data_IF_194382888976
#
_entry.id   IF_194382888976
#
_cell.length_a   1.000
_cell.length_b   1.000
_cell.length_c   1.000
_cell.angle_alpha   90.00
_cell.angle_beta   90.00
_cell.angle_gamma   90.00
#
_symmetry.space_group_name_H-M   'P 1'
#
loop_
_entity.id
_entity.type
_entity.pdbx_description
1 polymer ?
#
# COMPACT_ATOMS: atom_id res chain seq x y z
N UNK A 1 25.72 20.28 10.61
CA UNK A 1 25.52 18.65 10.45
C UNK A 1 24.39 18.22 9.88
N UNK A 2 24.64 17.09 9.28
CA UNK A 2 23.93 16.43 8.62
C UNK A 2 23.05 15.42 9.02
N UNK A 3 21.83 15.80 8.93
CA UNK A 3 20.42 14.79 9.04
C UNK A 3 20.55 13.90 8.28
N UNK A 4 20.33 13.13 8.26
CA UNK A 4 19.90 11.85 7.83
C UNK A 4 18.24 11.68 7.56
N UNK A 5 17.50 12.34 7.00
CA UNK A 5 16.30 12.47 7.21
C UNK A 5 15.68 11.73 5.68
N UNK A 6 16.34 10.79 5.54
CA UNK A 6 15.73 9.63 4.39
C UNK A 6 14.70 8.92 5.00
N UNK A 7 13.60 9.00 4.54
CA UNK A 7 12.28 7.98 4.62
C UNK A 7 12.62 6.75 4.69
N UNK A 8 12.19 5.94 5.67
CA UNK A 8 12.06 4.48 5.87
C UNK A 8 11.38 3.73 4.47
N UNK A 9 11.64 2.80 4.08
CA UNK A 9 10.91 2.12 3.40
C UNK A 9 9.65 1.69 3.62
N UNK A 10 8.39 1.66 3.08
CA UNK A 10 7.40 0.92 3.93
C UNK A 10 7.30 -0.22 4.44
N UNK A 11 8.15 -1.47 3.86
CA UNK A 11 8.44 -2.84 4.13
C UNK A 11 8.61 -2.66 5.74
N UNK A 12 9.41 -1.99 6.27
CA UNK A 12 9.98 -1.71 7.73
C UNK A 12 8.66 -1.38 8.81
N UNK A 13 8.82 -2.07 9.81
CA UNK A 13 7.50 -1.61 11.06
C UNK A 13 8.51 -0.48 11.62
N UNK A 14 7.36 0.42 12.24
CA UNK A 14 8.09 1.43 12.74
C UNK A 14 8.36 1.00 14.64
N UNK A 15 7.49 -0.43 14.87
CA UNK A 15 7.46 -0.74 15.94
C UNK A 15 8.39 -2.15 16.29
N UNK A 16 9.19 -2.02 17.31
CA UNK A 16 10.12 -2.93 17.75
C UNK A 16 11.39 -2.77 17.29
N UNK A 17 11.79 -1.33 16.82
CA UNK A 17 12.99 -0.68 16.76
C UNK A 17 14.37 -1.05 17.83
N UNK A 18 15.35 -1.43 17.63
CA UNK A 18 16.09 -1.80 18.40
C UNK A 18 17.86 -0.89 17.98
N UNK A 19 18.74 -0.66 18.73
CA UNK A 19 20.03 0.41 18.37
C UNK A 19 20.89 -0.35 19.35
N UNK A 20 22.13 -0.59 18.78
CA UNK A 20 23.28 -0.62 19.15
C UNK A 20 24.83 -0.17 19.34
N UNK A 21 25.40 0.51 19.69
CA UNK A 21 26.67 1.31 19.21
C UNK A 21 28.32 0.65 20.14
N UNK A 22 28.25 0.35 18.74
CA UNK A 22 30.05 -0.95 19.34
C UNK A 22 30.90 -0.40 18.96
N UNK A 23 32.09 -0.47 19.15
CA UNK A 23 33.28 0.10 18.17
C UNK A 23 33.31 1.25 16.93
N UNK A 24 32.46 2.49 17.59
CA UNK A 24 32.57 3.63 17.05
C UNK A 24 31.19 3.11 15.68
N UNK A 25 30.50 2.28 15.43
CA UNK A 25 29.33 2.37 14.75
C UNK A 25 27.88 1.91 15.42
N UNK A 26 27.04 2.83 14.92
CA UNK A 26 25.43 2.48 15.35
C UNK A 26 25.08 1.44 14.23
N UNK A 27 24.79 0.48 15.09
CA UNK A 27 23.67 -0.29 14.44
C UNK A 27 22.12 -0.23 14.52
N UNK A 28 21.37 -0.71 14.14
CA UNK A 28 20.04 -0.66 13.95
C UNK A 28 19.11 -1.70 13.39
N UNK A 29 18.63 -2.82 14.09
CA UNK A 29 17.72 -3.71 14.00
C UNK A 29 16.37 -3.27 13.43
N UNK A 30 15.59 -3.11 12.64
CA UNK A 30 14.88 -2.70 11.82
C UNK A 30 13.87 -4.16 11.25
N UNK A 31 12.67 -4.26 12.39
CA UNK A 31 11.62 -5.60 12.02
C UNK A 31 11.22 -5.00 10.73
N UNK A 32 10.71 -6.20 9.93
CA UNK A 32 9.92 -5.96 8.59
C UNK A 32 8.88 -5.85 9.08
N UNK A 33 7.89 -5.01 8.35
CA UNK A 33 6.38 -5.53 8.49
C UNK A 33 5.57 -7.09 7.91
N UNK A 34 5.08 -7.68 8.88
CA UNK A 34 4.21 -8.52 8.23
C UNK A 34 3.91 -8.72 7.30
N UNK A 35 3.09 -9.09 6.23
CA UNK A 35 2.67 -9.36 4.89
C UNK A 35 1.47 -9.67 5.23
N UNK A 36 0.63 -9.16 5.39
CA UNK A 36 -0.98 -8.80 5.06
C UNK A 36 -1.39 -9.34 3.53
N UNK A 37 -1.64 -10.32 4.07
CA UNK A 37 -2.39 -11.75 2.94
C UNK A 37 -3.32 -10.64 2.10
N UNK A 38 -2.84 -10.55 0.62
CA UNK A 38 -3.74 -9.52 -0.13
C UNK A 38 -5.22 -9.10 -0.08
N UNK A 39 -6.00 -8.56 0.46
CA UNK A 39 -7.50 -8.34 0.65
C UNK A 39 -7.63 -8.17 -0.95
N UNK A 40 -8.72 -9.51 -1.30
CA UNK A 40 -9.66 -9.35 -2.23
C UNK A 40 -10.42 -7.67 -2.61
N UNK A 41 -10.56 -6.60 -3.44
CA UNK A 41 -11.10 -5.70 -3.94
C UNK A 41 -12.09 -5.79 -4.81
N UNK A 42 -13.34 -6.28 -4.27
CA UNK A 42 -14.15 -5.89 -5.37
C UNK A 42 -14.72 -4.68 -6.07
N UNK A 43 -14.70 -4.80 -7.56
CA UNK A 43 -14.91 -3.17 -8.37
C UNK A 43 -16.37 -3.41 -8.56
N UNK A 44 -17.40 -2.77 -7.56
CA UNK A 44 -18.49 -2.51 -7.80
C UNK A 44 -18.71 -1.68 -9.24
N UNK A 45 -18.82 -1.63 -10.44
CA UNK A 45 -18.94 -0.77 -11.58
C UNK A 45 -20.57 -0.84 -11.63
N UNK A 46 -20.96 0.36 -11.05
CA UNK A 46 -21.89 0.91 -11.44
C UNK A 46 -22.20 1.47 -12.69
N UNK A 47 -22.43 0.66 -13.15
CA UNK A 47 -22.57 0.68 -14.97
C UNK A 47 -24.21 1.51 -15.45
N UNK A 48 -24.16 2.55 -16.34
CA UNK A 48 -24.61 3.57 -16.63
C UNK A 48 -25.15 2.96 -17.63
N UNK A 49 -26.77 3.17 -17.58
CA UNK A 49 -27.83 3.07 -18.29
C UNK A 49 -27.60 2.65 -20.13
N UNK A 50 -28.01 1.57 -20.24
CA UNK A 50 -28.14 1.08 -22.01
C UNK A 50 -29.80 1.55 -22.40
N UNK A 51 -30.07 2.72 -22.84
CA UNK A 51 -31.35 2.98 -23.51
C UNK A 51 -31.79 1.75 -24.02
N UNK A 52 -33.04 1.27 -24.08
CA UNK A 52 -33.99 0.93 -25.45
C UNK A 52 -34.17 2.03 -25.90
N UNK A 53 -34.00 1.07 -27.20
CA UNK A 53 -34.26 0.92 -28.78
C UNK A 53 -35.74 0.61 -29.35
N UNK A 54 -36.72 1.54 -28.98
CA UNK A 54 -38.07 1.31 -29.28
C UNK A 54 -38.15 1.17 -30.86
N UNK A 55 -37.78 0.46 -31.60
CA UNK A 55 -38.68 0.31 -33.24
C UNK A 55 -39.02 -0.30 -33.50
N UNK A 56 -40.49 0.19 -33.56
CA UNK A 56 -41.82 0.11 -33.83
C UNK A 56 -42.08 0.66 -35.61
N UNK A 57 -41.75 -0.21 -36.97
CA UNK A 57 -42.12 0.16 -38.01
C UNK A 57 -42.26 -1.04 -39.07
N UNK A 58 -43.65 -1.10 -38.95
CA UNK A 58 -44.32 -1.63 -40.30
C UNK A 58 -43.75 -2.87 -41.17
N UNK A 59 -44.79 -3.93 -40.77
CA UNK A 59 -45.96 -4.30 -42.41
C UNK A 59 -46.77 -5.04 -41.60
#
# INVERSE_FOLDING_TARGET
MKTCDRTLPNTVSGEGITAEYRNGVLYLSLPKKEEVKARRIEIAGEGASQKAISAQAGR
#
